data_IF_360624442898
#
_entry.id   IF_360624442898
#
_cell.length_a   1.000
_cell.length_b   1.000
_cell.length_c   1.000
_cell.angle_alpha   90.00
_cell.angle_beta   90.00
_cell.angle_gamma   90.00
#
_symmetry.space_group_name_H-M   'P 1'
#
loop_
_entity.id
_entity.type
_entity.pdbx_description
1 polymer ?
#
# COMPACT_ATOMS: atom_id res chain seq x y z
N UNK A 1 -6.69 -14.30 -15.63
CA UNK A 1 -5.89 -12.74 -15.18
C UNK A 1 -5.68 -13.26 -13.86
N UNK A 2 -4.27 -12.95 -13.58
CA UNK A 2 -3.58 -13.04 -12.18
C UNK A 2 -4.10 -11.88 -11.14
N UNK A 3 -4.35 -11.99 -10.05
CA UNK A 3 -5.34 -10.96 -9.39
C UNK A 3 -4.03 -10.24 -9.04
N UNK A 4 -4.30 -8.98 -8.65
CA UNK A 4 -3.18 -8.01 -8.10
C UNK A 4 -3.80 -7.12 -6.75
N UNK A 5 -3.15 -7.07 -5.46
CA UNK A 5 -3.18 -6.96 -4.36
C UNK A 5 -2.33 -5.43 -4.28
N UNK A 6 -3.14 -4.32 -3.98
CA UNK A 6 -1.76 -3.58 -3.58
C UNK A 6 -1.71 -2.61 -2.21
N UNK A 7 -1.43 -2.79 -1.25
CA UNK A 7 -0.94 -2.63 -0.17
C UNK A 7 -0.19 -1.14 -0.05
N UNK A 8 -1.19 -0.61 0.96
CA UNK A 8 -1.15 0.86 1.16
C UNK A 8 -0.47 1.39 2.87
N UNK A 9 0.69 1.51 3.23
CA UNK A 9 1.27 1.94 4.34
C UNK A 9 1.63 2.94 4.52
N UNK A 10 1.21 3.62 5.76
CA UNK A 10 2.20 5.00 6.64
C UNK A 10 2.67 4.71 7.72
N UNK A 11 3.62 5.49 8.52
CA UNK A 11 4.28 5.70 9.10
C UNK A 11 3.57 5.83 10.56
N UNK A 12 4.09 5.79 12.09
CA UNK A 12 3.70 5.97 13.05
C UNK A 12 3.00 7.05 13.46
N UNK A 13 3.16 8.09 12.94
CA UNK A 13 2.32 9.05 13.64
C UNK A 13 0.95 9.27 13.05
N UNK A 14 0.32 10.11 14.05
CA UNK A 14 -1.54 9.70 13.82
C UNK A 14 -1.91 8.70 14.79
N UNK A 15 -3.38 8.76 14.47
CA UNK A 15 -4.08 8.01 15.26
C UNK A 15 -3.98 6.62 14.16
N UNK A 16 -4.20 5.16 14.54
CA UNK A 16 -4.92 4.10 13.65
C UNK A 16 -6.06 4.35 12.62
N UNK A 17 -6.91 5.48 12.76
CA UNK A 17 -8.12 5.41 11.65
C UNK A 17 -7.47 6.04 11.06
N UNK A 18 -7.03 7.55 10.83
CA UNK A 18 -6.05 8.44 10.17
C UNK A 18 -5.13 7.18 9.22
N UNK A 19 -4.45 6.84 9.93
CA UNK A 19 -3.37 5.76 8.73
C UNK A 19 -3.88 4.93 7.91
N UNK A 20 -4.97 3.98 8.55
CA UNK A 20 -5.43 3.35 7.71
C UNK A 20 -5.98 4.19 6.30
N UNK A 21 -6.61 5.05 6.78
CA UNK A 21 -6.81 6.06 5.58
C UNK A 21 -6.34 6.14 4.69
N UNK A 22 -5.45 6.78 5.02
CA UNK A 22 -3.95 7.54 4.55
C UNK A 22 -3.18 6.32 3.47
N UNK A 23 -2.69 5.32 3.80
CA UNK A 23 -2.60 4.35 3.36
C UNK A 23 -3.44 3.94 2.38
N UNK A 24 -4.92 3.85 2.67
CA UNK A 24 -6.32 3.48 1.33
C UNK A 24 -5.65 4.53 0.32
N UNK A 25 -5.40 5.80 0.72
CA UNK A 25 -5.02 6.51 -0.23
C UNK A 25 -4.34 6.52 -1.19
N UNK A 26 -2.90 6.14 -0.70
CA UNK A 26 -1.44 5.86 -1.25
C UNK A 26 -2.00 4.51 -2.12
N UNK A 27 -2.70 3.72 -2.36
CA UNK A 27 -2.95 2.31 -2.51
C UNK A 27 -3.72 2.41 -3.87
N UNK A 28 -5.09 3.40 -3.50
CA UNK A 28 -5.45 3.87 -4.80
C UNK A 28 -5.11 4.87 -5.79
N UNK A 29 -3.62 5.79 -5.52
CA UNK A 29 -3.50 6.00 -6.44
C UNK A 29 -2.37 5.50 -7.02
N UNK A 30 -2.22 4.35 -6.47
CA UNK A 30 -0.83 3.63 -7.51
C UNK A 30 -2.30 2.78 -8.50
N UNK A 31 -3.56 2.35 -8.16
CA UNK A 31 -4.44 1.99 -8.45
C UNK A 31 -5.03 2.31 -9.71
N UNK A 32 -4.76 3.47 -9.59
CA UNK A 32 -5.62 4.47 -10.57
C UNK A 32 -4.27 4.72 -11.65
N UNK A 33 -3.44 4.59 -11.45
CA UNK A 33 -1.89 4.28 -12.00
C UNK A 33 -2.08 3.24 -13.44
N UNK A 34 -2.62 2.28 -12.57
CA UNK A 34 -2.26 0.96 -12.87
C UNK A 34 -2.93 0.90 -13.79
N UNK A 35 -4.70 1.21 -14.02
CA UNK A 35 -5.93 1.58 -14.55
C UNK A 35 -5.60 2.43 -16.20
N UNK A 36 -5.15 3.26 -16.10
CA UNK A 36 -4.66 4.35 -16.61
C UNK A 36 -3.57 3.86 -17.67
N UNK A 37 -2.57 2.56 -17.18
CA UNK A 37 -1.48 2.44 -17.68
C UNK A 37 -2.23 0.52 -18.80
N UNK A 38 -3.94 0.29 -18.64
CA UNK A 38 -4.23 -0.29 -19.67
C UNK A 38 -4.77 -1.58 -18.36
N UNK A 39 -4.25 -1.65 -17.03
CA UNK A 39 -4.89 -3.07 -16.49
C UNK A 39 -6.05 -2.99 -16.23
N UNK A 40 -6.87 -3.99 -16.09
CA UNK A 40 -8.09 -4.00 -15.59
C UNK A 40 -8.41 -4.03 -14.45
N UNK A 41 -9.30 -3.21 -13.74
CA UNK A 41 -10.14 -2.79 -12.36
C UNK A 41 -10.19 -4.03 -12.30
N UNK A 42 -10.93 -4.94 -12.84
CA UNK A 42 -11.31 -6.53 -11.79
C UNK A 42 -10.13 -7.09 -11.56
N UNK A 43 -8.93 -7.03 -11.71
CA UNK A 43 -8.11 -7.82 -11.29
C UNK A 43 -7.38 -7.10 -10.02
N UNK A 44 -7.30 -5.80 -9.88
CA UNK A 44 -6.99 -4.93 -9.18
C UNK A 44 -8.06 -4.83 -7.39
N UNK A 45 -7.27 -5.00 -6.28
CA UNK A 45 -7.78 -4.55 -4.73
C UNK A 45 -6.86 -3.51 -4.26
N UNK A 46 -7.65 -3.31 -3.45
CA UNK A 46 -6.63 -2.53 -2.15
C UNK A 46 -6.58 -2.99 -0.92
N UNK A 47 -5.56 -2.83 0.08
CA UNK A 47 -5.62 -3.38 1.25
C UNK A 47 -4.88 -2.07 2.20
N UNK A 48 -5.57 -1.60 2.81
CA UNK A 48 -4.33 -0.65 3.81
C UNK A 48 -4.47 -1.29 4.94
N UNK A 49 -2.84 -1.05 5.31
CA UNK A 49 -2.12 -1.81 6.61
C UNK A 49 -1.99 -0.70 7.59
N UNK A 50 -2.28 0.68 7.12
CA UNK A 50 -2.17 2.23 7.81
C UNK A 50 -0.65 2.07 8.13
N UNK A 51 -0.16 1.86 9.63
CA UNK A 51 0.53 2.09 10.19
C UNK A 51 1.17 0.76 11.00
N UNK A 52 0.42 -0.38 10.95
CA UNK A 52 0.34 -1.72 11.46
C UNK A 52 1.39 -2.30 11.39
N UNK A 53 2.50 -2.30 9.93
CA UNK A 53 3.57 -3.32 8.91
C UNK A 53 4.13 -2.37 9.25
N UNK A 54 4.99 -1.94 9.65
CA UNK A 54 6.36 -0.82 9.80
C UNK A 54 7.37 -1.59 8.84
N UNK A 55 8.24 -0.85 8.16
CA UNK A 55 9.77 -1.80 7.71
C UNK A 55 10.27 -1.33 8.50
N UNK A 56 10.47 -0.15 9.72
CA UNK A 56 11.65 0.43 10.18
C UNK A 56 10.42 0.88 11.93
N UNK A 57 10.85 0.31 12.78
CA UNK A 57 10.55 0.63 14.31
C UNK A 57 11.43 1.91 15.04
N UNK A 58 11.20 3.30 14.62
CA UNK A 58 11.70 4.19 15.64
C UNK A 58 11.19 5.24 14.98
N UNK A 59 11.26 6.57 16.56
CA UNK A 59 10.88 8.16 16.17
C UNK A 59 11.49 8.82 15.61
N UNK A 60 11.80 8.18 14.15
CA UNK A 60 12.46 9.35 13.62
C UNK A 60 11.57 9.44 12.08
N UNK A 61 12.08 10.33 11.22
CA UNK A 61 11.70 10.54 9.61
C UNK A 61 12.78 9.40 9.11
N UNK A 62 13.41 9.26 9.59
CA UNK A 62 14.28 8.50 8.38
C UNK A 62 13.79 7.13 8.44
N UNK A 63 12.82 6.38 9.62
CA UNK A 63 12.14 5.34 9.59
C UNK A 63 10.71 5.55 8.93
N UNK A 64 9.70 6.91 9.69
CA UNK A 64 8.52 7.10 8.75
C UNK A 64 8.77 7.20 7.30
N UNK A 65 9.80 7.79 7.05
CA UNK A 65 9.84 7.78 5.62
C UNK A 65 9.94 6.41 4.89
N UNK A 66 10.47 5.46 5.47
CA UNK A 66 10.41 4.05 4.98
C UNK A 66 8.92 3.76 4.92
N UNK A 67 8.51 4.01 5.73
CA UNK A 67 7.00 3.30 6.23
C UNK A 67 5.76 4.05 5.47
N UNK A 68 6.42 4.71 5.20
CA UNK A 68 4.95 5.40 3.96
C UNK A 68 5.17 5.37 2.51
N UNK A 69 4.74 3.85 2.32
CA UNK A 69 4.98 3.22 0.75
C UNK A 69 3.43 2.66 0.17
N UNK A 70 3.40 2.29 -0.86
CA UNK A 70 2.83 1.35 -1.54
C UNK A 70 3.56 0.23 -1.72
N UNK A 71 2.98 -0.90 -1.70
CA UNK A 71 3.65 -2.21 -2.04
C UNK A 71 2.18 -3.16 -3.12
N UNK A 72 3.40 -3.66 -4.06
CA UNK A 72 1.91 -4.19 -5.45
C UNK A 72 2.26 -5.83 -5.28
N UNK A 73 1.26 -6.69 -4.79
CA UNK A 73 1.65 -7.89 -4.95
C UNK A 73 1.00 -8.87 -5.95
N UNK A 74 1.64 -9.23 -6.81
CA UNK A 74 0.99 -10.35 -7.93
C UNK A 74 0.58 -11.78 -7.38
N UNK A 75 -0.42 -11.88 -6.95
CA UNK A 75 -1.11 -13.15 -6.59
C UNK A 75 -0.73 -14.58 -7.62
N UNK A 76 -0.12 -15.56 -6.82
CA UNK A 76 0.30 -17.34 -7.49
C UNK A 76 1.08 -16.86 -8.52
N UNK A 77 1.92 -15.65 -8.80
CA UNK A 77 2.73 -15.65 -10.25
C UNK A 77 4.26 -15.57 -9.65
N UNK A 78 4.35 -14.20 -8.83
CA UNK A 78 5.92 -14.32 -8.65
C UNK A 78 6.02 -14.34 -7.10
N UNK A 79 7.56 -14.79 -6.97
CA UNK A 79 7.66 -15.16 -5.56
C UNK A 79 7.21 -16.32 -5.18
N UNK A 80 6.25 -17.10 -5.88
CA UNK A 80 5.46 -18.63 -5.67
C UNK A 80 6.86 -19.71 -5.44
#
# INVERSE_FOLDING_TARGET
SVPITIEGHADEQGTREYNLALGARRATSVRNYLVSQGISEARLSIVTYGKERPIEVCSMEKCWSKNRRSVTVVSGGLGS
#
